data_IF_180144027701
#
_entry.id   IF_180144027701
#
_cell.length_a   1.000
_cell.length_b   1.000
_cell.length_c   1.000
_cell.angle_alpha   90.00
_cell.angle_beta   90.00
_cell.angle_gamma   90.00
#
_symmetry.space_group_name_H-M   'P 1'
#
loop_
_entity.id
_entity.type
_entity.pdbx_description
1 polymer ?
#
# COMPACT_ATOMS: atom_id res chain seq x y z
N UNK A 1 -13.95 0.46 -16.50
CA UNK A 1 -13.11 -0.51 -16.70
C UNK A 1 -12.24 0.03 -17.80
N UNK A 2 -12.72 0.12 -18.94
CA UNK A 2 -11.45 0.36 -20.21
C UNK A 2 -10.76 1.94 -20.01
N UNK A 3 -11.32 2.76 -19.23
CA UNK A 3 -10.40 4.48 -18.45
C UNK A 3 -9.11 3.38 -17.27
N UNK A 4 -9.77 2.51 -16.59
CA UNK A 4 -8.67 2.18 -15.54
C UNK A 4 -7.94 1.29 -16.03
N UNK A 5 -7.95 0.09 -17.01
CA UNK A 5 -7.16 -1.02 -17.80
C UNK A 5 -6.28 0.12 -18.20
N UNK A 6 -6.14 1.05 -19.22
CA UNK A 6 -5.66 1.94 -19.85
C UNK A 6 -4.68 2.52 -18.87
N UNK A 7 -4.85 3.19 -18.04
CA UNK A 7 -4.25 3.83 -17.07
C UNK A 7 -3.26 2.80 -16.23
N UNK A 8 -3.48 1.80 -15.78
CA UNK A 8 -3.03 0.70 -14.94
C UNK A 8 -1.96 0.14 -16.21
N UNK A 9 -2.45 -0.27 -17.21
CA UNK A 9 -1.26 -0.60 -18.26
C UNK A 9 -0.06 0.31 -18.32
N UNK A 10 -0.21 1.68 -18.37
CA UNK A 10 0.68 2.72 -18.87
C UNK A 10 1.40 2.86 -17.73
N UNK A 11 0.94 2.72 -16.39
CA UNK A 11 1.64 2.57 -14.83
C UNK A 11 2.58 1.47 -14.51
N UNK A 12 1.75 0.24 -15.36
CA UNK A 12 3.01 -0.72 -15.17
C UNK A 12 4.00 -0.58 -16.43
N UNK A 13 3.83 -0.36 -17.11
CA UNK A 13 4.81 -0.36 -17.98
C UNK A 13 6.04 0.55 -17.92
N UNK A 14 5.62 2.10 -17.43
CA UNK A 14 6.48 3.06 -17.44
C UNK A 14 6.89 3.77 -15.95
N UNK A 15 5.60 3.15 -15.36
CA UNK A 15 5.72 4.50 -13.76
C UNK A 15 5.00 5.53 -13.88
N UNK A 16 4.41 6.06 -15.03
CA UNK A 16 3.86 7.26 -15.03
C UNK A 16 2.30 7.18 -14.65
N UNK A 17 2.01 8.45 -13.63
CA UNK A 17 0.55 8.53 -13.70
C UNK A 17 -0.47 9.16 -14.33
N UNK A 18 0.17 9.74 -15.29
CA UNK A 18 -0.38 10.81 -16.09
C UNK A 18 -1.26 9.81 -17.22
N UNK A 19 -2.64 10.53 -17.03
CA UNK A 19 -3.48 10.25 -17.59
C UNK A 19 -3.33 10.39 -19.33
N UNK A 20 -3.32 9.20 -20.37
CA UNK A 20 -3.49 9.12 -21.67
C UNK A 20 -4.35 10.05 -22.06
N UNK A 21 -4.25 10.36 -23.01
CA UNK A 21 -5.37 10.70 -24.17
C UNK A 21 -6.21 9.73 -24.48
N UNK A 22 -6.28 8.36 -24.23
CA UNK A 22 -7.14 7.25 -24.49
C UNK A 22 -7.90 7.00 -23.10
N UNK A 23 -7.01 7.09 -22.07
CA UNK A 23 -7.76 6.76 -21.34
C UNK A 23 -9.00 7.88 -20.27
N UNK A 24 -8.04 9.24 -20.68
CA UNK A 24 -8.95 9.93 -20.63
C UNK A 24 -10.26 9.83 -21.93
N UNK A 25 -10.36 9.91 -22.99
CA UNK A 25 -11.78 9.44 -23.68
C UNK A 25 -12.42 8.49 -23.06
N UNK A 26 -12.40 7.82 -22.57
CA UNK A 26 -12.57 6.02 -21.95
C UNK A 26 -13.31 6.98 -20.91
N UNK A 27 -12.55 7.95 -19.83
CA UNK A 27 -13.23 8.06 -18.58
C UNK A 27 -14.17 9.27 -19.07
N UNK A 28 -14.43 10.20 -20.02
CA UNK A 28 -15.28 10.79 -20.18
C UNK A 28 -16.65 10.29 -20.48
N UNK A 29 -16.44 9.30 -21.67
CA UNK A 29 -17.32 8.69 -21.96
C UNK A 29 -18.18 7.80 -20.62
N UNK A 30 -17.50 7.55 -19.67
CA UNK A 30 -18.36 6.85 -18.79
C UNK A 30 -18.72 7.88 -18.02
N UNK A 31 -18.22 9.02 -17.02
CA UNK A 31 -18.69 9.97 -16.98
C UNK A 31 -20.40 10.40 -17.32
N UNK A 32 -20.34 10.69 -18.58
CA UNK A 32 -21.58 10.82 -19.87
C UNK A 32 -21.98 9.83 -19.43
N UNK A 33 -22.35 9.06 -19.28
CA UNK A 33 -23.02 8.05 -19.44
C UNK A 33 -23.63 7.29 -18.02
N UNK A 34 -22.89 7.73 -17.01
CA UNK A 34 -23.14 7.61 -15.86
C UNK A 34 -24.05 9.14 -15.27
N UNK A 35 -24.12 9.78 -15.68
CA UNK A 35 -24.43 11.39 -15.50
C UNK A 35 -25.97 10.84 -16.04
N UNK A 36 -26.39 10.74 -17.76
CA UNK A 36 -27.37 10.13 -18.55
C UNK A 36 -28.29 8.99 -17.37
N UNK A 37 -27.59 8.18 -17.08
CA UNK A 37 -27.69 7.41 -15.63
C UNK A 37 -28.41 7.48 -14.32
N UNK A 38 -27.75 8.91 -14.14
CA UNK A 38 -28.48 9.26 -13.06
C UNK A 38 -29.62 9.81 -13.17
N UNK A 39 -29.93 10.94 -14.12
CA UNK A 39 -31.26 11.79 -14.48
C UNK A 39 -32.02 11.02 -14.98
N UNK A 40 -32.30 9.27 -14.80
CA UNK A 40 -33.61 8.55 -15.19
C UNK A 40 -33.50 7.93 -13.72
N UNK A 41 -34.46 8.17 -12.72
CA UNK A 41 -35.47 7.68 -11.87
C UNK A 41 -35.34 6.01 -11.42
N UNK A 42 -35.50 5.64 -12.70
CA UNK A 42 -35.73 4.13 -12.48
C UNK A 42 -34.28 3.50 -12.86
N UNK A 43 -33.24 3.94 -13.15
CA UNK A 43 -32.13 3.46 -13.41
C UNK A 43 -30.80 3.80 -12.47
N UNK A 44 -31.21 5.47 -12.09
CA UNK A 44 -30.18 6.01 -10.54
C UNK A 44 -29.93 5.21 -9.88
N UNK A 45 -30.45 3.92 -9.07
CA UNK A 45 -29.98 3.30 -7.80
C UNK A 45 -29.70 2.11 -8.15
N UNK A 46 -29.44 1.32 -9.61
CA UNK A 46 -29.28 0.27 -10.19
C UNK A 46 -27.60 -0.47 -9.94
N UNK A 47 -27.32 -1.32 -9.76
CA UNK A 47 -25.69 -1.86 -9.39
C UNK A 47 -24.88 -1.46 -10.45
N UNK A 48 -25.30 -1.33 -11.69
CA UNK A 48 -24.29 -0.50 -12.62
C UNK A 48 -23.98 0.96 -12.10
N UNK A 49 -24.34 1.54 -11.30
CA UNK A 49 -23.99 2.41 -10.79
C UNK A 49 -22.95 2.58 -10.11
N UNK A 50 -22.88 1.72 -8.99
CA UNK A 50 -22.04 1.33 -8.07
C UNK A 50 -21.11 0.62 -8.61
N UNK A 51 -21.46 0.00 -9.65
CA UNK A 51 -20.06 -0.54 -10.28
C UNK A 51 -19.22 0.69 -11.02
N UNK A 52 -19.86 1.11 -11.82
CA UNK A 52 -19.08 2.28 -12.72
C UNK A 52 -18.53 3.55 -11.75
N UNK A 53 -19.46 3.85 -10.52
CA UNK A 53 -18.34 4.72 -9.26
C UNK A 53 -17.31 4.47 -8.87
N UNK A 54 -17.18 2.77 -8.67
CA UNK A 54 -16.27 2.37 -7.98
C UNK A 54 -14.79 2.38 -9.15
N UNK A 55 -15.41 2.15 -10.37
CA UNK A 55 -14.24 2.17 -11.36
C UNK A 55 -13.44 3.58 -11.64
N UNK A 56 -14.47 4.40 -11.55
CA UNK A 56 -14.06 5.38 -11.34
C UNK A 56 -13.08 6.11 -9.94
N UNK A 57 -13.37 5.49 -9.17
CA UNK A 57 -12.67 5.78 -7.74
C UNK A 57 -11.44 5.02 -7.92
N UNK A 58 -11.14 4.24 -8.65
CA UNK A 58 -9.87 3.28 -9.10
C UNK A 58 -9.14 3.90 -10.34
N UNK A 59 -9.58 4.74 -11.11
CA UNK A 59 -9.00 5.16 -11.89
C UNK A 59 -8.65 6.59 -11.53
N UNK A 60 -9.41 7.46 -10.83
CA UNK A 60 -8.98 8.37 -9.74
C UNK A 60 -7.64 8.30 -8.60
N UNK A 61 -8.35 7.59 -7.98
CA UNK A 61 -6.98 6.98 -7.18
C UNK A 61 -5.76 6.26 -7.66
N UNK A 62 -5.42 5.79 -8.84
CA UNK A 62 -4.51 5.45 -9.25
C UNK A 62 -3.46 6.89 -10.12
N UNK A 63 -4.56 7.68 -10.55
CA UNK A 63 -4.05 9.00 -10.54
C UNK A 63 -3.63 10.26 -9.97
N UNK A 64 -3.86 9.95 -8.53
CA UNK A 64 -3.56 10.68 -7.60
C UNK A 64 -4.33 11.60 -7.38
N UNK A 65 -5.54 11.75 -7.94
CA UNK A 65 -6.97 12.47 -7.79
C UNK A 65 -8.00 12.29 -6.70
N UNK A 66 -7.21 12.29 -5.86
CA UNK A 66 -8.17 11.58 -4.42
C UNK A 66 -9.31 12.82 -4.28
N UNK A 67 -9.66 13.57 -4.20
CA UNK A 67 -10.81 14.92 -4.29
C UNK A 67 -11.72 14.13 -5.26
N UNK A 68 -11.56 13.75 -5.98
CA UNK A 68 -12.45 13.05 -7.45
C UNK A 68 -12.73 11.43 -6.73
N UNK A 69 -11.81 10.72 -5.91
CA UNK A 69 -12.21 9.60 -5.32
C UNK A 69 -13.54 9.67 -4.08
N UNK A 70 -13.12 10.74 -2.88
CA UNK A 70 -13.90 11.37 -2.27
C UNK A 70 -15.15 11.50 -2.77
N UNK A 71 -15.60 12.13 -3.72
CA UNK A 71 -16.66 12.53 -4.26
C UNK A 71 -17.02 11.70 -5.22
N UNK A 72 -16.61 10.36 -5.72
CA UNK A 72 -17.22 9.31 -6.28
C UNK A 72 -17.62 8.19 -5.29
N UNK A 73 -17.04 8.30 -4.33
CA UNK A 73 -17.23 7.32 -3.11
C UNK A 73 -18.53 8.13 -1.86
N UNK A 74 -18.57 8.81 -1.96
CA UNK A 74 -19.83 9.93 -1.56
C UNK A 74 -21.37 9.51 -2.54
N UNK A 75 -20.53 9.25 -3.39
CA UNK A 75 -21.90 8.72 -4.89
C UNK A 75 -22.21 7.39 -4.60
N UNK A 76 -21.23 6.54 -4.16
CA UNK A 76 -21.53 5.32 -3.76
C UNK A 76 -22.03 5.00 -2.53
N UNK A 77 -21.80 6.00 -1.80
CA UNK A 77 -22.37 6.20 -0.07
C UNK A 77 -24.36 6.63 -0.35
N UNK A 78 -24.65 7.43 -1.32
CA UNK A 78 -25.63 7.89 -1.74
C UNK A 78 -26.81 6.85 -2.17
N UNK A 79 -26.44 6.11 -3.11
CA UNK A 79 -26.70 5.39 -4.00
C UNK A 79 -27.10 3.55 -2.92
N UNK A 80 -26.20 3.51 -2.38
CA UNK A 80 -26.07 2.44 -1.15
C UNK A 80 -27.88 2.52 -0.22
N UNK A 81 -27.73 3.89 0.40
CA UNK A 81 -28.71 4.49 1.05
C UNK A 81 -29.91 4.72 0.52
N UNK A 82 -29.80 5.01 -0.72
CA UNK A 82 -31.36 4.77 -1.78
C UNK A 82 -31.67 3.10 -1.89
N UNK A 83 -31.14 1.96 -1.59
CA UNK A 83 -31.14 1.06 -1.72
C UNK A 83 -31.98 0.51 -0.54
N UNK A 84 -31.97 1.22 0.76
CA UNK A 84 -32.21 0.32 2.02
C UNK A 84 -31.08 -0.10 2.89
N UNK A 85 -29.61 0.42 2.30
CA UNK A 85 -28.43 -0.32 2.92
C UNK A 85 -27.78 -1.23 2.02
N UNK A 86 -26.68 -2.13 2.85
CA UNK A 86 -25.46 -2.34 1.79
C UNK A 86 -25.73 -3.82 1.86
N UNK A 87 -26.74 -4.66 2.84
CA UNK A 87 -27.45 -5.67 2.93
C UNK A 87 -28.38 -6.40 1.65
N UNK A 88 -28.88 -5.05 1.10
CA UNK A 88 -29.83 -5.09 0.11
C UNK A 88 -29.35 -4.60 -1.87
N UNK A 89 -27.90 -4.61 -1.47
CA UNK A 89 -27.29 -4.39 -2.63
C UNK A 89 -26.98 -6.01 -3.44
N UNK A 90 -26.71 -5.91 -4.80
CA UNK A 90 -26.51 -7.30 -5.69
C UNK A 90 -25.69 -8.09 -5.54
N UNK A 91 -25.27 -8.86 -6.33
CA UNK A 91 -23.91 -9.89 -7.15
C UNK A 91 -23.65 -10.57 -5.56
N UNK A 92 -24.35 -11.36 -4.78
CA UNK A 92 -24.00 -12.14 -3.58
C UNK A 92 -23.29 -11.35 -2.63
N UNK A 93 -23.53 -10.48 -2.37
CA UNK A 93 -22.31 -9.29 -1.72
C UNK A 93 -21.13 -8.78 -2.30
N UNK A 94 -20.84 -9.32 -3.05
CA UNK A 94 -19.91 -8.35 -4.17
C UNK A 94 -19.84 -7.13 -4.17
N UNK A 95 -21.06 -6.36 -4.31
CA UNK A 95 -21.39 -4.62 -4.38
C UNK A 95 -21.42 -4.59 -2.83
N UNK A 96 -21.48 -5.35 -1.50
CA UNK A 96 -21.02 -5.03 -0.34
C UNK A 96 -19.81 -4.53 -0.38
N UNK A 97 -18.84 -5.76 -0.52
CA UNK A 97 -17.73 -5.73 -0.49
C UNK A 97 -16.76 -4.52 -0.83
N UNK A 98 -17.45 -4.22 -2.08
CA UNK A 98 -16.87 -2.82 -3.03
C UNK A 98 -17.34 -2.00 -2.41
N UNK A 99 -18.39 -1.01 -2.00
CA UNK A 99 -18.73 -0.44 -1.27
C UNK A 99 -18.38 -0.23 -0.06
N UNK A 100 -18.29 -0.87 0.61
CA UNK A 100 -17.89 -1.15 2.28
C UNK A 100 -16.24 -0.52 1.79
N UNK A 101 -15.45 -1.54 1.66
CA UNK A 101 -14.38 -0.57 1.12
C UNK A 101 -13.61 0.24 0.88
N UNK A 102 -14.36 1.17 -0.35
CA UNK A 102 -14.28 2.36 -0.66
C UNK A 102 -14.83 3.34 0.50
N UNK A 103 -15.81 3.00 1.13
CA UNK A 103 -16.22 4.09 2.25
C UNK A 103 -15.17 3.66 3.56
N UNK A 104 -14.33 2.64 3.87
CA UNK A 104 -13.47 1.93 4.74
C UNK A 104 -11.91 2.90 3.97
N UNK A 105 -12.37 3.21 2.98
CA UNK A 105 -10.95 3.91 2.63
C UNK A 105 -10.89 5.36 2.71
N UNK A 106 -11.86 5.94 2.23
CA UNK A 106 -12.27 7.15 2.40
C UNK A 106 -12.49 7.66 4.17
N UNK A 107 -12.88 6.82 5.13
CA UNK A 107 -12.80 7.03 6.27
C UNK A 107 -11.19 6.87 6.78
N UNK A 108 -10.91 6.06 6.10
CA UNK A 108 -9.53 6.15 6.65
C UNK A 108 -8.72 6.95 6.39
N UNK A 109 -8.55 7.64 5.07
CA UNK A 109 -8.06 8.90 4.81
C UNK A 109 -8.05 10.01 5.60
N UNK A 110 -9.95 10.02 5.88
CA UNK A 110 -10.28 11.46 6.32
C UNK A 110 -9.53 11.52 7.71
N UNK A 111 -9.34 10.37 8.45
CA UNK A 111 -8.61 9.86 9.78
C UNK A 111 -7.61 10.35 9.87
N UNK A 112 -6.57 9.71 9.01
CA UNK A 112 -5.12 10.50 8.73
C UNK A 112 -4.87 11.52 8.46
N UNK A 113 -5.67 12.27 7.74
CA UNK A 113 -5.74 14.03 6.99
C UNK A 113 -5.89 14.51 8.55
N UNK A 114 -7.12 14.49 9.22
CA UNK A 114 -7.22 14.95 10.42
C UNK A 114 -6.12 14.92 11.93
N UNK A 115 -5.40 13.71 12.21
CA UNK A 115 -4.65 13.59 13.08
C UNK A 115 -2.84 14.10 12.43
N UNK A 116 -2.82 13.66 10.76
CA UNK A 116 -1.11 14.19 10.53
C UNK A 116 -1.67 15.13 9.47
N UNK A 117 -2.42 16.46 9.24
CA UNK A 117 -2.52 17.18 8.56
C UNK A 117 -0.52 17.66 7.97
N UNK A 118 -0.86 17.64 6.69
CA UNK A 118 0.25 17.89 5.85
C UNK A 118 1.41 16.79 5.90
N UNK A 119 1.58 15.66 6.65
CA UNK A 119 2.36 14.56 6.15
C UNK A 119 3.35 14.87 4.12
N UNK A 120 2.03 14.77 3.45
CA UNK A 120 2.35 14.92 2.15
C UNK A 120 2.46 16.01 1.59
N UNK A 121 3.18 16.55 0.82
CA UNK A 121 3.51 17.22 0.83
C UNK A 121 2.55 18.13 -0.24
N UNK A 122 1.89 19.05 -0.44
CA UNK A 122 0.67 19.40 -1.76
C UNK A 122 1.84 20.10 -2.79
N UNK A 123 3.02 20.38 -2.61
CA UNK A 123 4.04 20.36 -3.81
C UNK A 123 4.43 18.92 -4.72
N UNK A 124 4.76 18.06 -3.64
CA UNK A 124 5.03 16.66 -4.06
C UNK A 124 6.98 16.68 -3.51
N UNK A 125 7.15 18.02 -2.68
CA UNK A 125 8.34 18.09 -2.74
C UNK A 125 8.71 17.70 -1.24
N UNK A 126 9.48 16.86 -1.31
CA UNK A 126 9.70 15.81 -0.11
C UNK A 126 11.25 16.75 0.63
N UNK A 127 11.27 17.20 2.35
CA UNK A 127 12.36 17.59 2.53
C UNK A 127 13.33 16.27 3.23
N UNK A 128 14.76 16.61 2.47
CA UNK A 128 15.72 15.42 3.35
C UNK A 128 16.31 16.62 4.41
N UNK A 129 16.60 15.71 5.57
CA UNK A 129 17.64 16.31 6.49
C UNK A 129 18.97 16.31 6.18
N UNK A 130 19.60 16.69 6.47
CA UNK A 130 21.12 17.46 6.24
C UNK A 130 21.94 17.57 7.30
N UNK A 131 23.57 16.69 7.41
CA UNK A 131 24.28 16.90 8.73
C UNK A 131 24.69 18.50 8.97
N UNK A 132 24.62 18.55 10.29
CA UNK A 132 24.77 17.81 11.39
C UNK A 132 22.87 17.71 11.72
N UNK A 133 22.18 16.50 11.76
CA UNK A 133 20.70 16.57 12.12
C UNK A 133 19.69 17.05 13.31
N UNK A 134 19.07 17.68 13.07
CA UNK A 134 18.01 18.30 13.94
C UNK A 134 18.42 17.43 15.86
N UNK A 135 18.28 18.24 16.72
CA UNK A 135 18.89 17.07 17.97
C UNK A 135 17.33 16.84 18.08
N UNK A 136 16.14 17.17 17.88
CA UNK A 136 14.92 16.75 17.80
C UNK A 136 14.39 15.57 16.82
N UNK A 137 14.99 15.43 15.41
CA UNK A 137 15.18 14.10 14.60
C UNK A 137 15.71 13.25 15.51
N UNK A 138 16.78 13.28 15.72
CA UNK A 138 17.68 12.33 16.28
C UNK A 138 17.28 11.42 17.51
N UNK A 139 15.92 11.92 18.33
CA UNK A 139 15.68 11.79 19.64
C UNK A 139 14.59 11.31 18.87
N UNK A 140 14.08 11.31 17.65
CA UNK A 140 12.95 10.63 16.66
C UNK A 140 13.69 9.08 16.56
N UNK A 141 14.72 9.58 15.80
CA UNK A 141 15.41 7.88 15.18
C UNK A 141 16.56 7.15 15.76
N UNK A 142 16.28 7.52 17.02
CA UNK A 142 16.78 6.82 18.23
C UNK A 142 16.22 5.99 18.99
N UNK A 143 14.80 6.11 18.60
CA UNK A 143 13.53 5.06 19.15
C UNK A 143 13.03 3.75 17.99
N UNK A 144 14.00 3.92 16.97
CA UNK A 144 14.12 3.13 15.57
C UNK A 144 14.16 1.79 15.76
N UNK A 145 14.37 0.60 15.17
CA UNK A 145 14.73 -0.53 15.33
C UNK A 145 16.49 -0.54 14.37
N UNK A 146 17.38 -1.09 14.75
CA UNK A 146 18.82 -0.62 14.31
C UNK A 146 18.80 -0.63 12.88
N UNK A 147 18.08 -1.48 11.77
CA UNK A 147 17.95 -1.44 10.55
C UNK A 147 17.64 0.09 10.22
N UNK A 148 16.13 0.42 10.86
CA UNK A 148 15.66 1.52 10.48
C UNK A 148 16.44 2.93 10.36
N UNK A 149 16.82 2.71 11.87
CA UNK A 149 17.84 3.86 12.65
C UNK A 149 18.94 3.78 11.39
N UNK A 150 19.94 3.18 11.02
CA UNK A 150 21.02 3.24 10.38
C UNK A 150 20.51 3.46 8.96
N UNK A 151 19.31 3.66 7.95
CA UNK A 151 18.81 3.92 7.23
C UNK A 151 18.16 5.24 6.96
N UNK A 152 17.75 6.18 8.07
CA UNK A 152 17.71 7.01 8.47
C UNK A 152 18.48 8.29 8.59
N UNK A 153 19.76 7.73 9.49
CA UNK A 153 21.04 8.08 10.04
C UNK A 153 22.07 8.61 8.10
N UNK A 154 21.79 7.95 7.04
CA UNK A 154 22.66 7.86 6.13
C UNK A 154 21.91 9.30 5.24
N UNK A 155 20.84 9.77 5.74
CA UNK A 155 20.43 10.96 4.81
C UNK A 155 19.77 10.78 3.72
N UNK A 156 19.51 9.05 3.36
CA UNK A 156 18.33 8.92 2.30
C UNK A 156 17.35 8.97 2.52
N UNK A 157 16.53 9.47 3.45
CA UNK A 157 14.95 9.28 4.21
C UNK A 157 14.47 10.82 4.28
N UNK A 158 13.54 11.14 3.56
CA UNK A 158 12.90 12.10 3.83
C UNK A 158 12.57 12.88 5.43
N UNK A 159 12.11 13.97 5.81
CA UNK A 159 11.25 13.99 6.95
C UNK A 159 9.71 13.24 6.95
N UNK A 160 9.09 13.22 6.31
CA UNK A 160 7.97 12.84 5.82
C UNK A 160 8.02 11.14 5.75
N UNK A 161 9.25 10.15 5.44
CA UNK A 161 9.21 8.89 5.85
C UNK A 161 9.83 8.90 7.12
N UNK A 162 10.56 9.44 7.70
CA UNK A 162 11.02 9.58 8.92
C UNK A 162 9.75 9.49 10.46
N UNK A 163 8.67 10.04 10.05
CA UNK A 163 7.42 10.61 10.79
C UNK A 163 6.94 9.44 10.29
N UNK A 164 6.64 8.92 9.48
CA UNK A 164 5.62 7.75 8.98
C UNK A 164 5.96 6.31 9.44
N UNK A 165 8.07 6.07 9.51
CA UNK A 165 8.51 5.04 10.32
C UNK A 165 7.77 4.85 12.22
N UNK A 166 7.75 6.76 12.32
CA UNK A 166 7.70 6.81 13.70
C UNK A 166 6.32 6.34 14.38
N UNK A 167 5.28 6.82 13.42
CA UNK A 167 3.82 6.76 13.14
C UNK A 167 3.09 5.31 13.27
N UNK A 168 4.03 4.55 12.93
CA UNK A 168 3.69 3.06 12.72
C UNK A 168 4.56 1.96 13.72
N UNK A 169 5.78 2.47 14.36
CA UNK A 169 6.31 1.68 15.29
C UNK A 169 5.72 2.06 17.03
N UNK A 170 4.86 3.72 17.02
CA UNK A 170 3.89 3.87 18.07
C UNK A 170 2.29 3.07 17.69
N UNK A 171 2.03 2.95 17.01
CA UNK A 171 1.22 2.06 16.47
C UNK A 171 1.16 0.52 16.83
N UNK A 172 2.45 0.02 16.21
CA UNK A 172 2.65 -1.05 16.55
C UNK A 172 2.94 -1.53 18.33
N UNK A 173 2.99 -0.52 18.95
CA UNK A 173 3.43 -0.79 20.24
C UNK A 173 2.26 -0.42 20.81
N UNK A 174 1.23 0.49 21.31
CA UNK A 174 0.24 0.77 21.14
C UNK A 174 -0.83 -0.21 21.17
N UNK A 175 -0.12 -1.54 20.17
CA UNK A 175 -1.14 -2.63 20.07
C UNK A 175 -0.56 -3.64 20.91
N UNK A 176 0.46 -3.77 20.94
CA UNK A 176 1.03 -4.53 21.79
C UNK A 176 0.45 -4.25 23.28
N UNK A 177 0.25 -3.16 23.73
CA UNK A 177 0.64 -2.36 24.79
C UNK A 177 -0.89 -3.17 25.66
N UNK A 178 -1.80 -3.02 24.70
CA UNK A 178 -3.43 -3.07 24.69
C UNK A 178 -3.59 -4.39 25.12
N UNK A 179 -2.90 -5.60 24.04
CA UNK A 179 -3.04 -6.73 23.99
C UNK A 179 -2.83 -7.27 25.41
N UNK A 180 -1.25 -6.95 26.05
CA UNK A 180 -1.27 -7.08 27.37
C UNK A 180 -2.15 -6.30 28.40
N UNK A 181 -2.79 -5.71 28.11
CA UNK A 181 -3.80 -5.37 29.12
C UNK A 181 -5.57 -5.90 28.67
N UNK A 182 -5.62 -6.89 27.86
CA UNK A 182 -6.53 -7.30 27.50
C UNK A 182 -7.66 -6.08 26.77
N UNK A 183 -7.12 -5.26 26.41
CA UNK A 183 -8.21 -4.46 26.52
C UNK A 183 -8.97 -4.26 25.42
N UNK A 184 -10.27 -5.22 24.84
CA UNK A 184 -10.76 -5.53 23.88
C UNK A 184 -11.32 -3.59 23.10
N UNK A 185 -11.79 -3.25 23.90
CA UNK A 185 -12.21 -2.05 23.35
C UNK A 185 -11.06 -1.28 21.80
N UNK A 186 -10.00 -0.77 22.85
CA UNK A 186 -8.85 -0.34 21.69
C UNK A 186 -8.26 -1.58 20.92
N UNK A 187 -8.52 -2.83 20.93
CA UNK A 187 -7.66 -3.31 20.25
C UNK A 187 -8.93 -3.42 19.51
N UNK A 188 -9.65 -3.11 19.03
CA UNK A 188 -10.96 -2.71 17.97
C UNK A 188 -10.62 -1.68 16.96
N UNK A 189 -10.46 -0.59 17.67
CA UNK A 189 -9.89 0.95 17.75
C UNK A 189 -8.81 0.74 16.73
N UNK A 190 -7.79 0.06 17.49
CA UNK A 190 -6.45 0.05 17.06
C UNK A 190 -6.07 -1.11 15.74
N UNK A 191 -6.42 -1.87 15.65
CA UNK A 191 -6.98 -3.02 14.59
C UNK A 191 -7.15 -2.42 13.44
N UNK A 192 -7.73 -1.34 13.04
CA UNK A 192 -7.71 -0.42 11.64
C UNK A 192 -6.43 0.04 11.12
N UNK A 193 -5.80 -0.61 10.84
CA UNK A 193 -4.59 -0.30 9.84
C UNK A 193 -4.97 0.21 8.50
N UNK A 194 -6.23 0.28 8.26
CA UNK A 194 -6.79 0.49 6.80
C UNK A 194 -5.57 2.20 6.71
N UNK A 195 -5.73 2.94 7.47
CA UNK A 195 -4.78 4.54 8.08
C UNK A 195 -3.58 4.12 7.57
N UNK A 196 -2.47 3.14 7.85
CA UNK A 196 -0.99 3.40 7.53
C UNK A 196 -1.29 2.16 6.02
N UNK A 197 -1.83 1.54 5.66
CA UNK A 197 -1.83 1.15 4.21
C UNK A 197 -2.68 2.41 3.16
N UNK A 198 -3.84 2.83 3.60
CA UNK A 198 -3.92 3.76 2.87
C UNK A 198 -2.81 5.14 2.83
N UNK A 199 -2.15 5.68 4.34
CA UNK A 199 -1.27 6.49 3.86
C UNK A 199 0.21 6.28 3.04
N UNK A 200 0.85 4.60 3.26
CA UNK A 200 1.73 4.01 2.31
C UNK A 200 1.14 3.72 0.36
N UNK A 201 -0.10 3.92 0.31
CA UNK A 201 -0.40 3.95 -0.57
C UNK A 201 -0.46 5.02 -1.32
N UNK A 202 -1.06 6.67 -0.78
CA UNK A 202 -0.86 8.16 -0.65
C UNK A 202 1.09 8.20 -1.02
N UNK A 203 1.73 7.96 -0.03
CA UNK A 203 3.10 8.19 -0.70
C UNK A 203 3.32 7.22 -1.78
N UNK A 204 3.28 5.96 -1.99
CA UNK A 204 3.29 5.71 -3.53
C UNK A 204 2.76 6.08 -5.00
N UNK A 205 2.66 7.23 -4.73
CA UNK A 205 1.18 8.23 -5.83
C UNK A 205 2.21 9.42 -6.04
N UNK A 206 3.48 9.52 -4.93
CA UNK A 206 3.92 10.45 -5.03
C UNK A 206 5.25 10.31 -6.28
N UNK A 207 5.43 11.35 -7.24
CA UNK A 207 6.41 11.06 -8.57
C UNK A 207 7.50 11.34 -7.70
N UNK A 208 8.42 12.20 -6.77
CA UNK A 208 9.34 12.15 -6.68
C UNK A 208 10.34 11.47 -5.60
N UNK A 209 9.42 10.86 -5.09
CA UNK A 209 10.53 9.96 -4.36
C UNK A 209 11.54 8.80 -5.13
N UNK A 210 12.39 8.56 -4.17
CA UNK A 210 12.99 8.00 -4.33
C UNK A 210 13.00 6.25 -4.28
N UNK A 211 13.99 5.72 -5.10
CA UNK A 211 13.82 4.46 -5.36
C UNK A 211 13.62 4.16 -3.68
N UNK A 212 14.74 4.02 -2.64
CA UNK A 212 14.64 3.65 -1.43
C UNK A 212 13.53 4.05 -0.97
N UNK A 213 12.63 5.25 -0.76
CA UNK A 213 11.17 5.56 0.01
C UNK A 213 10.49 4.50 -1.01
N UNK A 214 10.33 4.53 -2.01
CA UNK A 214 9.57 3.39 -3.00
C UNK A 214 9.62 1.92 -2.10
N UNK A 215 10.65 1.38 -2.36
CA UNK A 215 10.93 0.05 -1.37
C UNK A 215 10.72 0.36 0.33
N UNK A 216 11.08 1.14 0.74
CA UNK A 216 10.46 1.27 2.46
C UNK A 216 8.95 1.11 2.55
N UNK A 217 8.48 2.17 1.59
CA UNK A 217 6.71 1.94 2.19
C UNK A 217 6.75 0.69 1.48
N UNK A 218 6.82 -0.36 0.11
CA UNK A 218 6.43 -1.77 0.11
C UNK A 218 6.51 -1.97 1.12
N UNK A 219 7.85 -2.00 1.99
CA UNK A 219 8.03 -2.76 2.98
C UNK A 219 6.88 -2.40 4.00
N UNK A 220 6.54 -1.54 4.34
CA UNK A 220 6.00 -1.26 5.34
C UNK A 220 4.42 -1.39 5.05
N UNK A 221 4.02 -1.25 4.05
CA UNK A 221 2.51 -1.39 3.05
C UNK A 221 2.63 -3.43 3.53
N UNK A 222 3.37 -4.10 3.34
CA UNK A 222 3.17 -4.84 3.51
C UNK A 222 3.45 -6.09 4.62
N UNK A 223 3.88 -4.66 5.61
CA UNK A 223 3.83 -5.24 7.19
C UNK A 223 3.04 -4.95 7.80
N UNK A 224 1.96 -3.57 6.79
CA UNK A 224 0.90 -3.17 7.39
C UNK A 224 -0.20 -4.12 7.01
N UNK A 225 -0.50 -5.05 5.69
CA UNK A 225 -1.40 -6.02 5.79
C UNK A 225 -1.06 -7.60 6.29
N UNK A 226 0.34 -7.20 6.72
CA UNK A 226 0.35 -8.82 7.61
C UNK A 226 -0.40 -8.72 8.73
N UNK A 227 -0.59 -7.50 9.19
CA UNK A 227 -1.22 -7.48 10.29
C UNK A 227 -2.55 -6.91 10.21
N UNK A 228 -3.12 -6.97 9.28
CA UNK A 228 -4.59 -6.35 8.70
C UNK A 228 -5.63 -8.03 9.06
N UNK A 229 -6.46 -8.05 9.91
CA UNK A 229 -7.10 -9.13 9.61
C UNK A 229 -8.19 -9.10 9.50
N UNK A 230 -8.43 -7.63 8.91
CA UNK A 230 -10.04 -7.67 8.16
C UNK A 230 -10.14 -7.60 6.76
N UNK A 231 -8.70 -7.44 5.96
CA UNK A 231 -8.48 -6.82 4.75
C UNK A 231 -9.73 -6.47 4.05
N UNK A 232 -10.03 -5.45 4.73
CA UNK A 232 -11.00 -4.59 4.54
C UNK A 232 -11.27 -3.44 3.34
N UNK A 233 -9.48 -3.29 3.08
CA UNK A 233 -9.02 -2.18 1.87
C UNK A 233 -7.79 -3.33 0.89
N UNK A 234 -7.93 -4.55 1.32
CA UNK A 234 -6.78 -5.47 0.61
C UNK A 234 -7.51 -5.62 -0.66
N UNK A 235 -8.16 -5.23 -1.51
CA UNK A 235 -8.29 -6.15 -2.67
C UNK A 235 -7.92 -4.59 -3.48
N UNK A 236 -8.67 -3.49 -2.85
CA UNK A 236 -8.56 -2.04 -3.76
C UNK A 236 -6.63 -0.95 -3.60
N UNK A 237 -5.92 -1.86 -2.46
CA UNK A 237 -4.31 -1.22 -2.32
C UNK A 237 -3.36 -2.15 -2.85
N UNK A 238 -4.06 -3.31 -2.54
CA UNK A 238 -3.27 -4.55 -3.66
C UNK A 238 -3.33 -4.25 -5.09
N UNK A 239 -4.27 -3.90 -5.54
CA UNK A 239 -4.53 -3.45 -6.96
C UNK A 239 -2.79 -2.83 -7.47
N UNK A 240 -3.01 -1.37 -6.54
CA UNK A 240 -2.13 -0.89 -6.47
C UNK A 240 -0.83 -0.55 -6.11
N UNK A 241 -0.83 -2.09 -5.13
CA UNK A 241 0.48 -2.53 -4.99
C UNK A 241 1.40 -3.51 -6.05
N UNK A 242 0.57 -4.19 -6.91
CA UNK A 242 0.74 -4.99 -7.84
C UNK A 242 1.39 -4.04 -9.15
N UNK A 243 0.56 -2.98 -9.46
CA UNK A 243 0.70 -2.48 -10.73
C UNK A 243 2.02 -1.53 -10.85
N UNK A 244 2.61 -1.27 -8.94
CA UNK A 244 4.06 -0.35 -8.73
C UNK A 244 4.91 -1.55 -8.35
N UNK A 245 4.42 -2.72 -8.49
CA UNK A 245 5.82 -3.73 -8.28
C UNK A 245 6.37 -4.35 -9.76
N UNK A 246 5.22 -4.17 -10.52
CA UNK A 246 5.31 -4.42 -11.82
C UNK A 246 6.30 -3.40 -12.60
N UNK A 247 5.77 -2.46 -12.20
CA UNK A 247 6.74 -1.42 -12.42
C UNK A 247 8.16 -1.33 -12.12
N UNK A 248 8.67 -1.75 -11.05
CA UNK A 248 9.88 -1.82 -10.17
C UNK A 248 10.79 -3.49 -11.09
N UNK A 249 9.57 -4.13 -11.04
CA UNK A 249 9.79 -5.25 -11.73
C UNK A 249 10.76 -5.30 -13.46
N UNK A 250 10.46 -4.05 -13.94
CA UNK A 250 11.36 -3.47 -14.62
C UNK A 250 12.48 -2.63 -14.72
N UNK A 251 12.49 -2.48 -13.90
CA UNK A 251 13.74 -1.38 -13.31
C UNK A 251 14.98 -1.94 -12.21
N UNK A 252 16.21 -2.04 -13.39
CA UNK A 252 17.83 -2.05 -12.41
C UNK A 252 17.60 -1.41 -11.10
N UNK A 253 17.18 -2.30 -10.03
CA UNK A 253 17.52 -2.43 -8.67
C UNK A 253 18.88 -3.06 -7.94
N UNK A 254 19.88 -1.84 -7.93
CA UNK A 254 20.97 -2.21 -7.17
C UNK A 254 20.74 -2.96 -5.91
N UNK A 255 21.38 -3.47 -6.05
CA UNK A 255 21.64 -4.80 -4.22
C UNK A 255 23.55 -4.52 -4.28
N UNK A 256 23.89 -3.85 -3.08
CA UNK A 256 25.29 -3.96 -2.77
C UNK A 256 25.43 -4.21 -1.28
N UNK A 257 26.35 -4.43 -0.47
CA UNK A 257 26.35 -5.31 0.55
C UNK A 257 25.89 -4.20 1.56
N UNK A 258 25.78 -2.53 0.92
CA UNK A 258 25.74 -1.84 1.86
C UNK A 258 24.36 -1.38 2.31
N UNK A 259 23.25 -1.83 1.43
CA UNK A 259 22.20 -2.18 1.49
C UNK A 259 21.28 -3.05 1.32
N UNK A 260 21.97 -4.42 1.45
CA UNK A 260 21.94 -5.93 1.20
C UNK A 260 20.64 -6.35 2.29
N UNK A 261 20.51 -5.92 3.76
CA UNK A 261 19.98 -6.13 4.85
C UNK A 261 18.50 -5.14 4.84
N UNK A 262 18.64 -4.08 4.09
CA UNK A 262 17.36 -3.70 3.59
C UNK A 262 17.02 -4.15 2.87
N UNK A 263 16.92 -4.28 1.39
CA UNK A 263 16.53 -4.84 0.70
C UNK A 263 16.10 -6.72 0.89
N UNK A 264 16.81 -7.18 1.80
CA UNK A 264 16.17 -8.28 2.66
C UNK A 264 15.12 -8.50 3.63
N UNK A 265 14.99 -7.25 3.69
CA UNK A 265 14.14 -7.09 5.06
C UNK A 265 12.44 -6.87 3.35
N UNK A 266 13.03 -5.82 2.78
CA UNK A 266 11.19 -5.31 1.71
C UNK A 266 11.18 -6.73 1.21
N UNK A 267 12.13 -7.12 0.83
CA UNK A 267 11.60 -8.50 -0.17
C UNK A 267 11.08 -9.56 0.80
N UNK A 268 11.86 -9.94 2.07
CA UNK A 268 11.09 -11.18 2.79
C UNK A 268 9.52 -10.65 3.71
N UNK A 269 9.94 -9.19 3.61
CA UNK A 269 7.88 -8.88 4.16
C UNK A 269 7.13 -9.06 2.87
N UNK A 270 7.77 -8.79 1.28
CA UNK A 270 6.98 -8.85 0.56
C UNK A 270 6.89 -10.63 -0.04
N UNK A 271 7.82 -11.34 -0.02
CA UNK A 271 7.47 -13.06 0.36
C UNK A 271 6.33 -13.51 1.43
N UNK A 272 6.79 -12.68 2.29
CA UNK A 272 5.57 -13.69 3.41
C UNK A 272 4.20 -13.32 3.27
N UNK A 273 4.18 -11.45 2.85
CA UNK A 273 2.74 -11.49 2.79
C UNK A 273 1.97 -11.66 1.75
N UNK A 274 2.47 -11.45 0.53
CA UNK A 274 1.62 -12.00 -0.75
C UNK A 274 2.05 -13.19 -1.11
N UNK A 275 1.38 -14.02 -2.32
CA UNK A 275 1.19 -15.37 -2.74
C UNK A 275 1.99 -15.45 -3.80
N UNK A 276 2.13 -16.48 -4.31
CA UNK A 276 3.29 -16.68 -5.33
C UNK A 276 2.78 -16.73 -6.46
N UNK A 277 3.72 -16.22 -7.55
CA UNK A 277 3.06 -16.05 -8.46
C UNK A 277 2.57 -14.08 -8.43
N UNK A 278 2.44 -13.99 -7.41
CA UNK A 278 1.92 -12.28 -7.99
C UNK A 278 3.41 -11.36 -7.84
N UNK A 279 2.88 -10.02 -8.77
CA UNK A 279 4.20 -8.92 -8.73
C UNK A 279 5.15 -8.65 -7.47
N UNK A 280 4.51 -8.38 -6.39
CA UNK A 280 5.16 -8.32 -5.01
C UNK A 280 6.36 -9.32 -4.43
N UNK A 281 5.59 -10.81 -5.07
CA UNK A 281 6.61 -11.37 -4.60
C UNK A 281 7.88 -12.21 -5.91
N UNK A 282 7.35 -11.80 -6.79
CA UNK A 282 8.31 -11.48 -8.12
C UNK A 282 9.19 -10.12 -7.98
N UNK A 283 8.88 -9.28 -7.02
CA UNK A 283 10.21 -7.92 -6.69
C UNK A 283 10.73 -8.85 -5.83
N UNK A 284 10.38 -9.39 -4.39
CA UNK A 284 11.02 -10.06 -3.38
C UNK A 284 12.09 -11.27 -4.15
N UNK A 285 11.95 -11.92 -5.00
CA UNK A 285 12.90 -13.00 -5.38
C UNK A 285 13.65 -12.01 -6.30
N UNK A 286 13.68 -11.03 -6.84
CA UNK A 286 14.40 -10.45 -7.60
C UNK A 286 15.38 -9.92 -6.68
N UNK A 287 14.93 -9.14 -5.85
CA UNK A 287 15.87 -8.47 -4.61
C UNK A 287 16.59 -9.89 -3.98
N UNK A 288 16.02 -10.61 -3.20
CA UNK A 288 16.77 -11.37 -2.91
C UNK A 288 17.66 -12.39 -3.54
N UNK A 289 17.34 -12.88 -4.53
CA UNK A 289 18.86 -12.79 -6.04
C UNK A 289 19.50 -12.17 -6.47
N UNK A 290 19.57 -10.99 -6.26
CA UNK A 290 20.61 -9.83 -6.49
C UNK A 290 21.56 -9.64 -5.73
N UNK A 291 21.21 -10.26 -4.44
CA UNK A 291 22.29 -10.44 -3.30
C UNK A 291 23.80 -10.67 -3.44
N UNK A 292 24.67 -10.29 -3.26
CA UNK A 292 26.24 -10.17 -3.10
C UNK A 292 26.27 -11.75 -2.23
N UNK A 293 25.52 -12.05 -0.98
CA UNK A 293 25.74 -13.53 -0.59
C UNK A 293 24.32 -13.60 -0.18
N UNK A 294 24.39 -15.10 -0.82
CA UNK A 294 22.94 -15.98 -0.60
C UNK A 294 22.81 -16.13 1.09
N UNK A 295 21.73 -15.70 1.80
CA UNK A 295 21.02 -16.69 2.80
C UNK A 295 19.93 -17.49 2.92
N UNK A 296 20.34 -18.34 3.76
CA UNK A 296 18.77 -19.50 4.14
C UNK A 296 18.04 -18.40 4.27
N UNK A 297 16.24 -18.63 4.79
CA UNK A 297 15.89 -18.24 5.17
C UNK A 297 15.27 -17.70 6.69
N UNK A 298 16.63 -18.38 7.42
CA UNK A 298 16.28 -18.31 9.11
C UNK A 298 17.22 -16.78 8.83
N UNK A 299 18.40 -16.81 8.28
CA UNK A 299 19.37 -15.41 7.92
C UNK A 299 18.37 -14.32 7.43
N UNK A 300 17.22 -14.36 6.30
CA UNK A 300 16.39 -13.39 6.25
C UNK A 300 15.67 -12.74 7.08
N UNK A 301 15.03 -14.20 7.82
CA UNK A 301 14.12 -13.70 9.59
C UNK A 301 14.84 -12.90 10.08
N UNK A 302 16.21 -13.19 10.45
CA UNK A 302 17.64 -12.54 11.63
C UNK A 302 17.40 -11.00 11.10
N UNK A 303 17.56 -11.10 9.85
CA UNK A 303 17.99 -9.94 9.41
C UNK A 303 16.64 -8.49 9.18
N UNK A 304 15.56 -9.27 9.11
CA UNK A 304 14.15 -9.02 9.15
C UNK A 304 13.75 -8.36 10.39
N UNK A 305 14.39 -9.15 11.62
CA UNK A 305 13.97 -8.43 13.24
C UNK A 305 14.29 -7.36 12.98
N UNK A 306 15.38 -6.83 12.54
CA UNK A 306 16.57 -5.10 13.11
C UNK A 306 15.34 -4.36 11.65
N UNK A 307 14.36 -4.88 11.31
CA UNK A 307 13.46 -3.67 10.65
C UNK A 307 11.88 -4.35 11.47
N UNK A 308 10.65 -4.14 10.68
CA UNK A 308 9.75 -4.40 10.96
C UNK A 308 9.09 -5.60 10.59
N UNK A 309 8.85 -6.34 11.59
CA UNK A 309 8.90 -7.79 11.60
C UNK A 309 7.97 -8.49 12.39
N UNK A 310 7.36 -9.50 12.55
CA UNK A 310 6.17 -10.40 13.23
C UNK A 310 6.51 -11.82 13.15
N UNK A 311 5.85 -12.72 14.43
CA UNK A 311 5.74 -14.27 13.96
C UNK A 311 5.30 -14.52 13.09
N UNK A 312 3.82 -13.76 12.88
CA UNK A 312 2.91 -13.92 11.63
C UNK A 312 3.28 -14.71 10.12
N UNK A 313 4.63 -13.79 10.44
CA UNK A 313 5.44 -13.44 8.52
C UNK A 313 6.44 -14.56 8.79
N UNK A 314 7.37 -14.64 10.36
CA UNK A 314 8.41 -15.76 10.07
C UNK A 314 7.36 -17.03 9.54
N UNK A 315 6.15 -17.47 10.27
CA UNK A 315 5.36 -18.88 9.37
C UNK A 315 4.68 -18.47 8.50
N UNK A 316 4.17 -17.83 7.65
CA UNK A 316 4.15 -17.55 6.36
C UNK A 316 5.33 -17.26 5.65
N UNK A 317 6.52 -17.06 5.84
CA UNK A 317 7.49 -17.51 4.97
C UNK A 317 8.28 -18.60 4.83
N UNK A 318 8.18 -19.40 6.03
CA UNK A 318 8.56 -20.55 6.38
C UNK A 318 7.47 -21.40 4.95
N UNK A 319 6.09 -21.12 5.26
CA UNK A 319 5.14 -21.98 4.52
C UNK A 319 5.65 -22.17 2.71
N UNK A 320 6.04 -21.14 2.81
CA UNK A 320 6.16 -21.02 1.39
C UNK A 320 8.18 -20.78 0.81
N UNK A 321 8.66 -21.40 1.88
CA UNK A 321 10.17 -22.09 1.68
C UNK A 321 10.23 -22.62 -0.16
N UNK A 322 9.49 -23.90 -0.13
CA UNK A 322 9.42 -24.68 -1.32
C UNK A 322 9.32 -24.07 -3.09
N UNK A 323 8.69 -23.08 -2.58
CA UNK A 323 8.41 -21.79 -3.96
C UNK A 323 10.11 -20.92 -3.95
N UNK A 324 10.42 -20.67 -2.81
CA UNK A 324 11.93 -19.66 -2.57
C UNK A 324 13.08 -20.81 -3.45
N UNK A 325 13.06 -21.78 -3.24
CA UNK A 325 13.76 -23.28 -3.51
C UNK A 325 13.67 -23.44 -5.17
N UNK A 326 12.34 -23.72 -5.56
CA UNK A 326 12.09 -24.01 -6.95
C UNK A 326 12.63 -23.64 -8.14
N UNK A 327 12.53 -22.11 -8.16
CA UNK A 327 13.07 -21.22 -8.92
C UNK A 327 14.52 -21.07 -9.16
N UNK A 328 15.02 -21.55 -8.66
CA UNK A 328 17.09 -22.15 -8.86
C UNK A 328 16.98 -22.76 -9.64
N UNK A 329 17.00 -22.68 -11.10
CA UNK A 329 17.64 -23.75 -12.03
C UNK A 329 19.12 -24.18 -12.11
N UNK A 330 19.88 -23.90 -10.85
CA UNK A 330 21.30 -24.46 -10.91
C UNK A 330 21.63 -25.63 -9.77
N UNK A 331 20.45 -26.19 -9.63
CA UNK A 331 20.56 -27.28 -7.97
C UNK A 331 20.35 -28.76 -8.57
N UNK A 332 20.77 -29.23 -10.10
CA UNK A 332 20.89 -30.59 -10.56
C UNK A 332 22.24 -31.05 -10.80
N UNK A 333 23.07 -31.38 -10.28
CA UNK A 333 24.27 -31.79 -10.86
C UNK A 333 24.26 -33.15 -9.97
#
# INVERSE_FOLDING_TARGET
MLAMSSLAANVAATGTRQRSPESLRYYQSAVSMLRQRLADDAQRSGDAVIITLSNLCGFEAMSGNYDAVDMHTQGIRHVVNLRGGFDSLGFEGFLRTISVAWQTFYASRHSVWARVKSLIPKDGNFAYPEHPFDPGLCNIIAKFRPGLTDLALSGGLSHQMIVLISEIDNWERDIKNSLQQSDAYDLHGLSQNSRYVTLCGEFLHQPTLTLVEQLLILGMLGFCYSTDHTRATFWLSNAFLQLHCRYLNSVVIQVTERNAEFMTWVASVLAATFDPGSQPWALAFSLLKARPSQQDWRGNVNVSENFFWNESMSLRLSSKIGYLRQQDPQGQG
#
